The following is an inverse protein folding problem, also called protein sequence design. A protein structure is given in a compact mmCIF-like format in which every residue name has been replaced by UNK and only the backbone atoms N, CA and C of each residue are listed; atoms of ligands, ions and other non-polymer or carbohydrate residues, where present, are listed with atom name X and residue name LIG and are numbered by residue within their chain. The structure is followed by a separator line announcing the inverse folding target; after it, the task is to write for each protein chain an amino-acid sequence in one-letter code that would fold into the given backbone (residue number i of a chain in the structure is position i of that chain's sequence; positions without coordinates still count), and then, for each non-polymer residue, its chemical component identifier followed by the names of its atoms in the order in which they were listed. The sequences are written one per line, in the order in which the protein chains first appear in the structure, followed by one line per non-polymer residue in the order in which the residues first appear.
data_IF_216871217939
#
_entry.id   IF_216871217939
#
_cell.length_a   1.000
_cell.length_b   1.000
_cell.length_c   1.000
_cell.angle_alpha   90.00
_cell.angle_beta   90.00
_cell.angle_gamma   90.00
#
_symmetry.space_group_name_H-M   'P 1'
#
loop_
_entity.id
_entity.type
_entity.pdbx_description
1 polymer ?
#
# COMPACT_ATOMS: atom_id res chain seq x y z
N UNK A 1 11.83 10.65 7.47
CA UNK A 1 10.75 11.42 6.99
C UNK A 1 9.46 11.26 8.34
N UNK A 2 8.76 12.68 8.34
CA UNK A 2 7.48 13.08 9.40
C UNK A 2 6.50 12.37 8.76
N UNK A 3 5.40 11.73 9.69
CA UNK A 3 4.54 10.86 8.90
C UNK A 3 3.46 12.23 8.73
N UNK A 4 3.30 12.91 8.88
CA UNK A 4 2.23 13.83 7.82
C UNK A 4 2.82 14.28 6.43
N UNK A 5 4.45 14.37 6.28
CA UNK A 5 4.47 14.08 4.80
C UNK A 5 4.63 13.32 4.34
N UNK A 6 4.64 11.92 5.00
CA UNK A 6 4.16 10.26 4.29
C UNK A 6 2.96 10.76 3.99
N UNK A 7 1.87 11.20 4.55
CA UNK A 7 0.43 11.10 4.27
C UNK A 7 -0.02 11.91 3.06
N UNK A 8 0.99 13.41 3.11
CA UNK A 8 0.65 13.75 1.92
C UNK A 8 1.46 13.46 0.75
N UNK A 9 2.81 13.00 1.05
CA UNK A 9 3.14 12.22 0.09
C UNK A 9 2.39 11.22 -0.70
N UNK A 10 1.70 10.70 -0.21
CA UNK A 10 0.59 9.41 -0.66
C UNK A 10 -0.67 10.05 -0.97
N UNK A 11 -1.35 10.87 -0.95
CA UNK A 11 -1.88 11.52 -1.54
C UNK A 11 -1.48 12.20 -3.23
N UNK A 12 -1.57 11.96 -4.18
CA UNK A 12 -2.35 10.73 -4.37
C UNK A 12 -2.72 8.96 -5.19
N UNK A 13 -1.04 9.19 -4.83
CA UNK A 13 -1.01 7.31 -5.12
C UNK A 13 -1.65 6.62 -4.12
N UNK A 14 -1.73 5.10 -4.86
CA UNK A 14 -2.68 4.42 -4.14
C UNK A 14 -1.15 2.90 -3.90
N UNK A 15 -1.98 2.30 -3.30
CA UNK A 15 -1.06 0.77 -2.69
C UNK A 15 -0.48 0.26 -4.16
N UNK A 16 -1.52 0.33 -4.44
CA UNK A 16 -0.85 -0.57 -5.68
C UNK A 16 0.42 -0.05 -6.55
N UNK A 17 0.15 1.56 -6.80
CA UNK A 17 1.91 1.93 -7.08
C UNK A 17 2.76 1.87 -6.27
N UNK A 18 2.55 1.90 -4.88
CA UNK A 18 3.40 2.30 -3.89
C UNK A 18 4.40 0.49 -3.98
N UNK A 19 3.92 -0.50 -4.25
CA UNK A 19 3.84 -1.72 -4.17
C UNK A 19 4.75 -2.23 -6.22
N UNK A 20 4.04 -1.62 -6.60
CA UNK A 20 4.61 -1.17 -8.49
C UNK A 20 6.24 -1.17 -8.17
N UNK A 21 6.27 0.53 -7.55
CA UNK A 21 7.25 1.26 -7.75
C UNK A 21 8.40 0.56 -6.84
N UNK A 22 7.97 -0.58 -5.75
CA UNK A 22 8.99 -0.59 -5.02
C UNK A 22 9.44 -2.42 -5.51
N UNK A 23 8.39 -2.75 -6.15
CA UNK A 23 8.69 -3.87 -7.36
C UNK A 23 10.17 -3.61 -8.25
N UNK A 24 9.57 -2.45 -9.22
CA UNK A 24 10.94 -2.46 -10.06
C UNK A 24 12.15 -1.57 -9.01
N UNK A 25 12.50 -1.06 -8.17
CA UNK A 25 13.19 -0.49 -7.34
C UNK A 25 13.74 -2.02 -6.99
N UNK A 26 13.67 -3.20 -7.29
CA UNK A 26 13.68 -3.89 -6.44
C UNK A 26 14.11 -4.16 -4.50
N UNK A 27 13.11 -3.29 -4.20
CA UNK A 27 13.26 -2.92 -3.08
C UNK A 27 12.12 -3.81 -1.95
N UNK A 28 12.48 -4.67 -1.16
CA UNK A 28 11.44 -5.53 -0.27
C UNK A 28 10.44 -4.82 0.39
N UNK A 29 9.82 -5.67 0.23
CA UNK A 29 7.74 -4.97 0.54
C UNK A 29 7.43 -6.28 0.79
N UNK A 30 6.48 -6.04 2.23
CA UNK A 30 5.47 -7.22 2.65
C UNK A 30 3.88 -6.17 1.58
N UNK A 31 2.66 -7.27 1.99
CA UNK A 31 1.31 -6.90 1.73
C UNK A 31 0.75 -7.45 2.75
N UNK A 32 0.02 -6.53 3.39
CA UNK A 32 -1.30 -7.36 4.57
C UNK A 32 -1.57 -8.52 3.88
N UNK A 33 -1.99 -9.47 5.14
CA UNK A 33 -3.11 -10.63 3.84
C UNK A 33 -4.26 -10.35 3.32
N UNK A 34 -4.88 -11.20 2.76
CA UNK A 34 -5.91 -11.11 2.14
C UNK A 34 -7.08 -10.92 3.16
N UNK A 35 -8.24 -9.80 2.83
CA UNK A 35 -9.43 -9.98 4.00
C UNK A 35 -9.00 -8.45 4.94
N UNK A 36 -7.71 -7.97 5.27
CA UNK A 36 -7.02 -6.81 5.40
C UNK A 36 -7.98 -5.54 4.81
N UNK A 37 -9.19 -5.07 5.21
CA UNK A 37 -10.10 -3.94 4.04
C UNK A 37 -10.03 -3.12 4.73
N UNK A 38 -10.13 -1.31 4.67
CA UNK A 38 -10.50 -0.47 5.38
C UNK A 38 -12.40 -0.89 5.88
N UNK A 39 -12.41 -0.31 7.05
CA UNK A 39 -14.08 -0.38 7.72
C UNK A 39 -14.71 0.61 7.19
N UNK A 40 -14.15 1.81 7.03
CA UNK A 40 -14.80 2.77 6.32
C UNK A 40 -14.10 3.01 5.05
N UNK A 41 -14.88 3.00 4.10
CA UNK A 41 -14.58 3.01 2.49
C UNK A 41 -14.04 4.18 2.37
N UNK A 42 -12.94 4.61 1.19
CA UNK A 42 -12.11 6.20 1.15
C UNK A 42 -11.07 5.70 1.82
N UNK A 43 -11.10 5.36 2.95
CA UNK A 43 -9.96 5.78 3.80
C UNK A 43 -8.39 5.39 3.55
N UNK A 44 -7.98 6.36 3.74
CA UNK A 44 -6.19 6.44 3.23
C UNK A 44 -5.32 6.85 4.68
N UNK A 45 -4.44 6.23 5.02
CA UNK A 45 -3.09 6.17 6.12
C UNK A 45 -1.70 5.72 5.40
N UNK A 46 -0.69 6.77 5.72
CA UNK A 46 0.44 6.25 5.68
C UNK A 46 1.35 7.07 6.79
N UNK A 47 2.52 6.23 7.42
CA UNK A 47 3.11 6.72 8.42
C UNK A 47 3.85 5.47 9.45
N UNK A 48 4.80 5.81 9.84
CA UNK A 48 5.35 4.60 10.71
C UNK A 48 4.71 3.71 11.31
N UNK A 49 5.22 2.27 11.37
CA UNK A 49 4.08 1.28 11.97
C UNK A 49 4.50 1.44 13.73
N UNK A 50 3.42 1.56 14.03
CA UNK A 50 3.23 1.47 15.58
C UNK A 50 2.32 0.26 16.18
N UNK A 51 3.38 -1.12 16.40
CA UNK A 51 2.72 -2.62 16.59
C UNK A 51 1.62 -2.48 17.46
N UNK A 52 0.55 -2.41 17.80
CA UNK A 52 -0.04 -2.55 18.91
C UNK A 52 -0.89 -4.05 18.92
N UNK A 53 -1.35 -4.40 20.47
CA UNK A 53 -2.45 -5.18 20.31
C UNK A 53 -3.62 -4.98 21.03
N UNK A 54 -4.61 -4.40 20.48
CA UNK A 54 -5.86 -4.19 20.82
C UNK A 54 -6.92 -5.16 21.21
N UNK A 55 -7.57 -5.02 21.82
CA UNK A 55 -9.02 -6.33 22.17
C UNK A 55 -10.19 -5.18 22.45
N UNK A 56 -11.18 -5.56 21.93
CA UNK A 56 -12.77 -5.15 22.12
C UNK A 56 -13.11 -4.72 20.79
N UNK A 57 -14.91 -4.55 20.26
CA UNK A 57 -15.23 -4.13 19.43
C UNK A 57 -14.45 -2.86 18.62
N UNK A 58 -14.24 -3.24 16.95
CA UNK A 58 -13.78 -1.95 16.38
C UNK A 58 -14.66 -0.94 15.70
N UNK A 59 -16.14 -0.62 16.86
CA UNK A 59 -16.89 0.51 16.47
C UNK A 59 -16.42 1.45 17.52
N UNK A 60 -15.82 1.38 17.97
CA UNK A 60 -15.50 2.80 19.27
C UNK A 60 -14.39 3.49 18.10
N UNK A 61 -13.86 2.76 17.55
CA UNK A 61 -12.56 3.44 16.66
C UNK A 61 -13.11 4.25 15.35
N UNK A 62 -14.20 3.16 14.95
CA UNK A 62 -15.34 3.56 13.31
C UNK A 62 -15.83 4.91 14.26
N UNK A 63 -16.51 4.75 14.96
CA UNK A 63 -17.26 6.00 15.80
C UNK A 63 -16.51 7.59 15.76
N UNK A 64 -15.37 7.26 16.33
CA UNK A 64 -14.26 8.56 16.14
C UNK A 64 -13.58 8.88 14.94
N UNK A 65 -14.07 8.15 14.27
CA UNK A 65 -13.51 8.29 12.80
C UNK A 65 -11.66 8.23 12.12
N UNK A 66 -11.39 7.17 13.25
CA UNK A 66 -10.04 6.51 13.27
C UNK A 66 -10.05 5.84 12.09
N UNK A 67 -8.93 5.88 11.08
CA UNK A 67 -9.07 4.70 9.72
C UNK A 67 -7.95 3.80 10.45
N UNK A 68 -9.31 2.54 9.80
CA UNK A 68 -8.56 1.31 10.42
C UNK A 68 -9.48 0.31 9.49
N UNK A 69 -7.46 -0.45 9.19
CA UNK A 69 -7.49 -1.64 8.42
C UNK A 69 -8.31 -2.69 9.42
N UNK A 70 -9.19 -3.69 9.16
CA UNK A 70 -9.54 -5.03 9.82
C UNK A 70 -9.48 -6.36 8.69
N UNK A 71 -9.79 -7.36 9.08
CA UNK A 71 -10.22 -8.56 8.67
C UNK A 71 -11.66 -8.91 8.54
N UNK A 72 -12.47 -7.47 8.49
CA UNK A 72 -13.90 -7.62 9.03
C UNK A 72 -14.28 -7.30 10.69
N UNK A 73 -15.96 -7.23 11.03
CA UNK A 73 -16.33 -7.34 11.92
C UNK A 73 -16.60 -9.01 12.74
N UNK A 74 -15.78 -9.91 13.39
CA UNK A 74 -16.54 -10.88 13.80
C UNK A 74 -17.42 -11.00 15.10
N UNK A 75 -19.05 -11.39 14.98
CA UNK A 75 -19.70 -10.98 15.66
C UNK A 75 -19.55 -11.62 17.16
N UNK A 76 -18.63 -12.59 17.23
CA UNK A 76 -18.61 -13.36 18.46
C UNK A 76 -17.02 -12.96 19.27
N UNK A 77 -16.48 -11.73 18.86
CA UNK A 77 -15.55 -11.39 19.20
C UNK A 77 -14.32 -11.92 18.83
N UNK A 78 -12.78 -11.71 19.34
CA UNK A 78 -11.73 -12.59 18.68
C UNK A 78 -11.50 -13.95 19.55
N UNK A 79 -11.91 -14.89 19.02
CA UNK A 79 -12.47 -15.94 19.92
C UNK A 79 -11.06 -16.97 19.83
N UNK A 80 -10.37 -17.16 18.43
CA UNK A 80 -9.33 -17.62 18.36
C UNK A 80 -7.83 -17.30 17.19
N UNK A 81 -7.73 -15.87 17.11
CA UNK A 81 -6.49 -14.79 16.15
C UNK A 81 -5.67 -14.10 17.21
N UNK A 82 -4.38 -14.61 17.14
CA UNK A 82 -3.80 -13.70 17.73
C UNK A 82 -3.11 -12.58 16.38
N UNK A 83 -4.41 -11.36 16.64
CA UNK A 83 -3.83 -10.36 15.52
C UNK A 83 -3.80 -9.42 15.76
N UNK A 84 -2.48 -8.60 15.17
CA UNK A 84 -1.84 -7.39 15.34
C UNK A 84 -2.44 -6.44 14.36
N UNK A 85 -3.04 -5.29 15.24
CA UNK A 85 -3.53 -3.86 14.32
C UNK A 85 -2.18 -3.02 14.39
N UNK A 86 -1.85 -2.94 13.36
CA UNK A 86 -0.76 -1.61 12.69
C UNK A 86 -1.78 -0.36 13.28
N UNK A 87 -1.43 0.32 13.97
CA UNK A 87 -1.59 1.52 14.05
C UNK A 87 -0.66 2.16 13.28
N UNK A 88 -1.47 3.20 11.90
CA UNK A 88 -0.27 4.21 11.45
C UNK A 88 -1.19 5.38 12.48
N UNK A 89 -0.13 6.13 13.40
CA UNK A 89 -0.73 6.96 14.38
C UNK A 89 -0.59 8.27 13.79
N UNK A 90 -2.22 8.63 13.73
CA UNK A 90 -2.28 10.57 13.80
C UNK A 90 -3.12 10.85 15.21
N UNK A 91 -2.00 11.42 15.52
CA UNK A 91 -2.47 11.98 16.71
C UNK A 91 -3.94 12.17 17.35
N UNK A 92 -3.93 11.24 18.47
CA UNK A 92 -5.31 11.48 19.41
C UNK A 92 -4.68 11.25 20.97
N UNK A 93 -4.99 12.20 21.91
CA UNK A 93 -5.25 11.91 23.25
C UNK A 93 -6.00 10.62 23.96
N UNK A 94 -5.25 9.93 25.32
CA UNK A 94 -5.59 8.98 25.53
C UNK A 94 -7.23 8.79 26.43
N UNK A 95 -7.98 8.15 26.13
CA UNK A 95 -9.24 7.58 26.84
C UNK A 95 -8.71 6.18 27.38
N UNK A 96 -10.30 6.37 28.69
CA UNK A 96 -9.23 5.34 30.02
C UNK A 96 -10.56 4.21 29.86
N UNK A 97 -9.86 3.18 29.48
CA UNK A 97 -10.76 1.86 29.48
C UNK A 97 -9.90 0.41 29.78
N UNK A 98 -9.61 -0.19 30.59
CA UNK A 98 -9.13 -1.35 31.00
C UNK A 98 -9.54 -3.16 31.04
N UNK A 99 -9.50 -3.59 30.15
CA UNK A 99 -10.08 -4.83 29.98
C UNK A 99 -8.77 -5.79 30.28
N UNK A 100 -9.30 -6.70 30.72
CA UNK A 100 -8.57 -8.07 30.96
C UNK A 100 -7.36 -8.56 29.77
N UNK A 101 -6.51 -8.52 30.25
CA UNK A 101 -5.43 -8.43 29.13
C UNK A 101 -4.59 -9.89 29.49
N UNK A 102 -4.50 -11.00 28.41
CA UNK A 102 -3.78 -12.26 28.41
C UNK A 102 -1.98 -11.74 28.45
N UNK A 103 -1.13 -12.52 29.35
CA UNK A 103 0.00 -12.06 29.48
C UNK A 103 0.96 -11.16 28.50
N UNK A 104 1.55 -10.24 28.53
CA UNK A 104 2.11 -9.38 27.93
C UNK A 104 3.26 -9.59 27.21
N UNK A 105 3.12 -10.48 26.31
CA UNK A 105 4.55 -10.80 25.28
C UNK A 105 5.65 -9.39 25.52
N UNK A 106 6.65 -9.21 26.02
CA UNK A 106 7.60 -8.34 25.69
C UNK A 106 7.62 -7.82 24.03
N UNK A 107 7.41 -8.49 23.42
CA UNK A 107 7.43 -8.13 22.04
C UNK A 107 6.22 -7.73 20.83
N UNK A 108 5.86 -7.23 22.08
CA UNK A 108 3.85 -6.85 21.43
C UNK A 108 3.88 -5.09 21.29
N UNK A 109 5.36 -4.96 21.63
CA UNK A 109 5.33 -2.87 21.19
C UNK A 109 6.54 -3.00 20.45
N UNK A 110 7.38 -3.96 19.84
CA UNK A 110 8.54 -4.20 19.38
C UNK A 110 7.92 -4.46 17.73
N UNK A 111 7.21 -5.27 17.14
CA UNK A 111 6.83 -5.77 15.89
C UNK A 111 5.35 -6.55 16.18
N UNK A 112 4.78 -6.70 14.90
CA UNK A 112 3.68 -6.83 14.67
C UNK A 112 3.99 -7.98 13.29
N UNK A 113 3.06 -9.43 14.29
CA UNK A 113 3.02 -10.53 12.98
C UNK A 113 2.15 -10.69 12.44
N UNK A 114 2.42 -10.85 10.85
CA UNK A 114 0.89 -11.47 9.67
C UNK A 114 1.43 -12.54 9.03
N UNK A 115 0.73 -13.90 10.19
CA UNK A 115 0.76 -15.28 9.59
C UNK A 115 2.87 -15.54 9.91
N UNK A 116 3.40 -15.38 8.53
CA UNK A 116 4.27 -15.70 8.48
C UNK A 116 5.62 -14.50 8.74
N UNK A 117 4.87 -13.31 8.33
CA UNK A 117 5.94 -12.29 8.71
C UNK A 117 5.35 -10.85 9.70
N UNK A 118 6.54 -10.63 10.10
CA UNK A 118 6.29 -9.45 11.03
C UNK A 118 6.88 -8.02 10.50
N UNK A 119 5.95 -7.28 11.18
CA UNK A 119 6.23 -5.54 10.61
C UNK A 119 6.57 -5.14 11.98
N UNK A 120 7.94 -4.00 11.92
CA UNK A 120 8.61 -3.70 12.82
C UNK A 120 8.21 -2.43 13.09
N UNK A 121 8.67 -1.43 14.13
CA UNK A 121 8.95 0.19 14.06
C UNK A 121 9.63 0.85 12.91
N UNK A 122 10.29 0.28 12.95
CA UNK A 122 11.27 0.36 11.33
C UNK A 122 10.60 0.82 10.54
N UNK A 123 9.75 0.11 10.36
CA UNK A 123 8.30 0.20 8.83
C UNK A 123 7.95 1.24 8.43
N UNK A 124 7.24 1.74 7.37
CA UNK A 124 6.09 2.42 7.11
C UNK A 124 5.30 1.66 6.36
N UNK A 125 4.20 2.18 7.27
CA UNK A 125 2.77 1.23 6.29
C UNK A 125 2.13 2.48 5.34
N UNK A 126 1.54 1.76 4.53
CA UNK A 126 0.80 2.50 3.26
C UNK A 126 -0.66 2.07 3.16
N UNK A 127 -1.86 2.43 3.27
CA UNK A 127 -3.18 1.73 3.43
C UNK A 127 -4.30 2.47 2.65
N UNK A 128 -4.56 2.01 1.72
CA UNK A 128 -6.12 2.65 0.94
C UNK A 128 -6.89 1.04 1.23
N UNK A 129 -8.12 1.70 -0.13
CA UNK A 129 -8.43 0.54 -0.15
C UNK A 129 -8.66 -0.90 -1.08
N UNK A 130 -6.96 -0.91 -1.20
CA UNK A 130 -6.64 -1.70 -1.62
C UNK A 130 -6.11 -2.87 -0.64
N UNK A 131 -6.01 -2.24 0.66
CA UNK A 131 -5.14 -3.10 1.66
C UNK A 131 -3.82 -2.22 1.97
N UNK A 132 -3.28 -2.72 2.67
CA UNK A 132 -2.14 -2.26 3.13
C UNK A 132 -0.32 -2.85 2.49
N UNK A 133 0.72 -2.08 3.12
CA UNK A 133 1.88 -2.18 2.17
C UNK A 133 2.97 -2.06 3.24
N UNK A 134 4.12 -2.56 3.19
CA UNK A 134 4.69 -1.79 4.29
C UNK A 134 6.15 -2.01 4.08
N UNK A 135 7.01 -1.60 3.90
CA UNK A 135 8.54 -1.22 3.68
C UNK A 135 9.26 -0.51 4.65
N UNK A 136 10.64 -0.79 4.65
CA UNK A 136 11.43 -0.09 5.38
C UNK A 136 11.28 1.45 5.48
N UNK A 137 11.48 2.55 6.75
CA UNK A 137 11.37 3.74 6.76
C UNK A 137 12.20 4.27 6.07
N UNK A 138 13.39 3.76 6.02
CA UNK A 138 14.72 4.04 4.70
C UNK A 138 14.38 4.31 3.26
N UNK A 139 13.48 3.53 3.12
CA UNK A 139 13.26 3.15 0.99
C UNK A 139 12.14 4.06 1.05
N UNK A 140 11.01 4.40 1.71
CA UNK A 140 10.23 5.02 1.29
C UNK A 140 10.11 6.28 1.00
N UNK A 141 10.86 7.46 1.11
CA UNK A 141 11.26 8.25 -0.11
C UNK A 141 11.40 7.73 -1.55
N UNK A 142 12.54 7.23 -1.61
CA UNK A 142 12.65 6.43 -3.02
C UNK A 142 11.14 5.50 -3.77
N UNK A 143 11.05 4.90 -2.53
CA UNK A 143 9.64 4.05 -3.47
C UNK A 143 8.40 4.71 -3.78
N UNK A 144 7.89 6.47 -3.11
CA UNK A 144 7.25 6.76 -3.54
C UNK A 144 7.70 8.24 -4.13
N UNK A 145 8.73 8.62 -5.27
CA UNK A 145 9.22 9.31 -6.01
C UNK A 145 9.34 8.61 -7.01
N UNK A 146 9.39 6.97 -6.77
CA UNK A 146 9.50 6.35 -8.31
C UNK A 146 7.71 6.36 -8.33
N UNK A 147 7.18 5.41 -7.41
CA UNK A 147 5.62 5.88 -7.82
C UNK A 147 5.07 7.05 -8.02
N UNK A 148 5.34 8.06 -8.20
CA UNK A 148 4.93 9.70 -8.84
C UNK A 148 5.19 9.49 -10.13
N UNK A 149 6.20 9.11 -10.37
CA UNK A 149 6.78 8.96 -11.91
C UNK A 149 6.11 7.52 -12.34
N UNK A 150 5.60 6.60 -12.18
CA UNK A 150 4.12 5.77 -12.43
C UNK A 150 3.08 6.66 -12.68
N UNK A 151 2.73 7.26 -11.76
CA UNK A 151 1.41 7.54 -11.32
C UNK A 151 1.35 8.86 -12.90
N UNK A 152 2.42 9.51 -12.57
CA UNK A 152 2.73 10.86 -13.84
C UNK A 152 2.28 10.04 -15.26
N UNK A 153 2.88 8.95 -15.47
CA UNK A 153 2.60 8.55 -16.86
C UNK A 153 1.14 7.54 -17.12
N UNK A 154 0.89 6.61 -16.18
CA UNK A 154 -0.14 6.17 -15.92
C UNK A 154 -1.75 7.46 -16.89
N UNK A 155 -1.12 8.51 -15.97
CA UNK A 155 -2.49 9.60 -15.98
C UNK A 155 -2.75 10.22 -17.30
N UNK A 156 -1.46 10.40 -17.46
CA UNK A 156 -0.87 11.30 -19.03
C UNK A 156 -2.26 9.57 -19.69
N UNK A 157 -1.52 8.59 -19.96
CA UNK A 157 -2.76 7.46 -21.21
C UNK A 157 -3.39 7.66 -20.65
N UNK A 158 -4.64 8.20 -19.42
CA UNK A 158 -5.58 7.76 -19.09
C UNK A 158 -6.57 8.97 -19.85
N UNK A 159 -5.90 10.56 -19.71
CA UNK A 159 -6.42 11.38 -20.43
C UNK A 159 -6.34 11.21 -21.72
N UNK A 160 -5.21 11.03 -22.59
CA UNK A 160 -5.26 10.82 -24.01
C UNK A 160 -6.21 9.61 -24.45
N UNK A 161 -6.78 8.48 -23.81
CA UNK A 161 -7.46 7.83 -23.83
C UNK A 161 -8.93 8.57 -23.61
N UNK A 162 -9.16 9.42 -22.96
CA UNK A 162 -10.29 10.42 -22.56
C UNK A 162 -10.29 11.60 -23.85
N UNK A 163 -9.38 12.04 -24.36
CA UNK A 163 -9.39 12.35 -25.51
C UNK A 163 -9.50 12.10 -26.93
N UNK A 164 -9.88 10.57 -26.85
CA UNK A 164 -10.17 9.91 -28.07
C UNK A 164 -9.25 9.20 -28.85
N UNK A 165 -7.37 9.38 -28.24
CA UNK A 165 -6.28 8.83 -28.49
C UNK A 165 -6.43 7.09 -27.96
N UNK A 166 -6.71 6.12 -29.06
CA UNK A 166 -6.48 4.57 -28.75
C UNK A 166 -4.95 4.41 -27.97
N UNK A 167 -5.24 3.53 -27.22
CA UNK A 167 -3.82 3.05 -26.73
C UNK A 167 -2.68 2.43 -27.57
N UNK A 168 -3.35 1.68 -28.73
CA UNK A 168 -2.82 1.38 -30.22
C UNK A 168 -2.45 2.67 -30.64
N UNK A 169 -2.37 3.56 -30.48
CA UNK A 169 -2.08 4.78 -31.13
C UNK A 169 -0.83 5.58 -30.42
N UNK A 170 -1.10 5.17 -28.86
CA UNK A 170 -0.35 6.27 -27.88
C UNK A 170 1.03 4.88 -27.58
N UNK A 171 0.87 3.65 -27.64
CA UNK A 171 1.77 2.75 -27.63
C UNK A 171 2.50 2.34 -28.97
N UNK A 172 2.40 3.77 -30.29
CA UNK A 172 2.83 2.98 -31.34
C UNK A 172 2.78 1.68 -31.73
N UNK A 173 2.13 0.80 -31.46
CA UNK A 173 1.90 -0.67 -31.86
C UNK A 173 1.69 -0.72 -33.34
N UNK A 174 1.54 -0.42 -34.26
CA UNK A 174 1.92 -0.68 -35.94
C UNK A 174 3.53 -0.86 -35.90
N UNK A 175 4.58 0.31 -35.22
CA UNK A 175 5.61 0.16 -35.39
C UNK A 175 6.16 -0.89 -34.66
N UNK A 176 5.50 -2.06 -33.71
CA UNK A 176 6.12 -2.72 -32.81
C UNK A 176 5.96 -3.78 -34.11
N UNK A 177 4.58 -4.17 -34.31
CA UNK A 177 4.25 -5.02 -35.59
C UNK A 177 5.43 -5.36 -36.66
N UNK A 178 5.30 -4.39 -37.25
CA UNK A 178 6.56 -4.27 -38.20
C UNK A 178 8.06 -4.52 -37.63
N UNK A 179 8.67 -4.14 -36.58
CA UNK A 179 9.60 -4.23 -36.04
C UNK A 179 9.86 -6.01 -35.88
N UNK A 180 8.64 -6.93 -35.13
CA UNK A 180 8.56 -8.10 -34.81
C UNK A 180 8.25 -8.82 -36.14
N UNK A 181 7.70 -8.26 -37.23
CA UNK A 181 7.55 -9.58 -38.52
C UNK A 181 9.01 -9.11 -39.20
N UNK A 182 9.64 -8.31 -38.87
CA UNK A 182 11.33 -7.92 -39.17
C UNK A 182 12.13 -9.00 -38.15
N UNK A 183 11.84 -9.23 -37.36
CA UNK A 183 12.79 -9.35 -35.70
C UNK A 183 11.75 -10.35 -35.07
N UNK A 184 11.14 -11.71 -35.70
CA UNK A 184 10.98 -12.68 -34.67
C UNK A 184 10.89 -12.05 -32.67
N UNK A 185 12.45 -12.01 -32.65
CA UNK A 185 12.48 -12.01 -31.26
C UNK A 185 12.00 -10.55 -30.48
N UNK A 186 11.98 -9.74 -31.20
CA UNK A 186 11.85 -8.56 -30.75
C UNK A 186 10.34 -8.40 -30.01
N UNK A 187 10.30 -8.47 -28.45
CA UNK A 187 9.08 -8.18 -27.61
C UNK A 187 8.69 -7.14 -27.60
N UNK A 188 7.13 -7.43 -27.00
CA UNK A 188 6.28 -5.95 -26.70
C UNK A 188 7.31 -4.68 -25.59
N UNK A 189 7.47 -6.02 -24.54
CA UNK A 189 8.10 -4.94 -23.06
C UNK A 189 9.43 -4.72 -23.97
N UNK A 190 10.32 -4.80 -24.89
CA UNK A 190 11.59 -4.23 -25.61
C UNK A 190 10.67 -3.15 -26.18
N UNK A 191 9.51 -2.83 -26.95
CA UNK A 191 9.00 -1.73 -27.27
C UNK A 191 8.90 -0.71 -26.48
N UNK A 192 7.77 -1.17 -25.38
CA UNK A 192 7.39 -0.41 -24.62
C UNK A 192 9.48 0.31 -23.82
N UNK A 193 10.06 -0.18 -23.47
CA UNK A 193 11.39 0.41 -23.39
C UNK A 193 11.40 1.66 -23.74
N UNK A 194 11.55 1.23 -25.00
CA UNK A 194 12.01 2.21 -26.19
C UNK A 194 11.51 3.33 -26.27
N UNK A 195 10.29 3.19 -26.61
CA UNK A 195 9.10 4.12 -26.52
C UNK A 195 8.64 5.08 -25.51
N UNK A 196 9.30 4.75 -24.01
CA UNK A 196 8.61 5.30 -22.93
C UNK A 196 7.34 5.19 -22.61
N UNK A 197 6.82 4.02 -22.92
CA UNK A 197 5.80 3.15 -23.16
C UNK A 197 5.38 2.35 -21.74
N UNK A 198 6.65 2.03 -21.41
CA UNK A 198 6.65 1.36 -20.26
C UNK A 198 6.66 1.71 -19.28
N UNK A 199 5.73 0.55 -18.56
CA UNK A 199 4.99 0.54 -17.30
C UNK A 199 6.63 0.81 -16.27
N UNK A 200 6.63 -0.87 -16.47
CA UNK A 200 7.67 -1.81 -15.90
C UNK A 200 9.10 -1.37 -16.60
N UNK A 201 10.24 -1.10 -16.01
CA UNK A 201 11.72 -0.67 -15.99
C UNK A 201 11.80 -2.51 -15.73
#
# INVERSE_FOLDING_TARGET
MKNQLLAEKLTPLSTPLVADAALRLEIPFTIAPSGITPVAPGSRAAGRVLPAKHFGSVDLLRQIGFPIWSYGSCPSGPQWLRRVMILIPVPLDPLPWQIAIDPRDDSALRCARFGDFEVQNSDVAFADDNGCVFLAATSAEEVLAAARTIWGSERRQAEAIKAGETLHTQLRFAEYLEKRSADPSYTLRQHLRKSGGAIEE
#
